data_IF_697842881954
#
_entry.id   IF_697842881954
#
_cell.length_a   1.000
_cell.length_b   1.000
_cell.length_c   1.000
_cell.angle_alpha   90.00
_cell.angle_beta   90.00
_cell.angle_gamma   90.00
#
_symmetry.space_group_name_H-M   'P 1'
#
loop_
_entity.id
_entity.type
_entity.pdbx_description
1 polymer ?
#
# COMPACT_ATOMS: atom_id res chain seq x y z
N UNK A 1 -2.83 -10.95 -0.73
CA UNK A 1 -4.20 -11.13 -0.07
C UNK A 1 -4.33 -10.19 0.26
N UNK A 2 -3.86 -9.65 1.70
CA UNK A 2 -3.69 -8.93 2.62
C UNK A 2 -3.70 -7.31 1.87
N UNK A 3 -2.62 -7.22 1.81
CA UNK A 3 -1.92 -5.86 0.97
C UNK A 3 -2.78 -5.75 -0.02
N UNK A 4 -3.40 -6.37 -0.66
CA UNK A 4 -4.38 -6.15 -1.90
C UNK A 4 -5.51 -5.45 -1.33
N UNK A 5 -5.89 -6.34 -0.14
CA UNK A 5 -7.49 -6.22 0.59
C UNK A 5 -7.20 -4.53 1.02
N UNK A 6 -5.89 -4.12 1.63
CA UNK A 6 -5.99 -2.65 2.38
C UNK A 6 -5.83 -1.85 1.51
N UNK A 7 -5.14 -2.18 -0.01
CA UNK A 7 -4.84 -0.95 -1.08
C UNK A 7 -6.12 -0.65 -1.57
N UNK A 8 -7.08 -1.64 -1.59
CA UNK A 8 -8.43 -1.35 -2.87
C UNK A 8 -9.21 -0.54 -1.60
N UNK A 9 -9.53 -1.20 -0.05
CA UNK A 9 -9.98 -0.03 1.17
C UNK A 9 -9.86 0.93 1.39
N UNK A 10 -8.10 1.41 0.95
CA UNK A 10 -7.91 2.97 1.14
C UNK A 10 -7.97 3.57 -0.09
N UNK A 11 -8.33 3.44 -1.50
CA UNK A 11 -8.76 3.81 -2.75
C UNK A 11 -10.59 4.22 -2.60
N UNK A 12 -10.81 3.33 -2.05
CA UNK A 12 -12.46 3.54 -1.22
C UNK A 12 -12.84 4.61 -0.55
N UNK A 13 -11.98 4.89 0.26
CA UNK A 13 -11.83 5.80 1.36
C UNK A 13 -11.22 7.22 0.89
N UNK A 14 -10.78 7.51 0.03
CA UNK A 14 -10.22 8.34 -1.08
C UNK A 14 -11.29 9.33 -1.46
N UNK A 15 -12.71 8.71 -1.73
CA UNK A 15 -13.85 9.02 -1.95
C UNK A 15 -14.79 9.97 -0.98
N UNK A 16 -14.19 9.16 0.28
CA UNK A 16 -15.39 10.06 1.50
C UNK A 16 -14.00 11.09 1.94
N UNK A 17 -13.09 11.15 1.48
CA UNK A 17 -12.39 12.50 1.89
C UNK A 17 -12.02 13.90 1.75
N UNK A 18 -12.00 14.83 2.85
CA UNK A 18 -12.52 16.08 2.51
C UNK A 18 -11.89 16.63 1.97
N UNK A 19 -12.46 17.30 0.30
CA UNK A 19 -11.82 17.83 -1.16
C UNK A 19 -12.81 17.42 -2.21
N UNK A 20 -12.06 18.26 -3.51
CA UNK A 20 -12.56 18.37 -4.66
C UNK A 20 -11.72 16.15 -4.74
N UNK A 21 -12.42 15.64 -5.55
CA UNK A 21 -12.08 13.80 -5.83
C UNK A 21 -10.79 13.64 -7.14
N UNK A 22 -11.16 14.97 -7.86
CA UNK A 22 -9.97 14.59 -8.51
C UNK A 22 -8.60 15.57 -8.07
N UNK A 23 -8.65 16.39 -7.10
CA UNK A 23 -7.67 16.68 -6.75
C UNK A 23 -6.64 15.76 -5.53
N UNK A 24 -7.58 14.85 -5.15
CA UNK A 24 -7.00 14.04 -4.53
C UNK A 24 -5.99 12.79 -5.17
N UNK A 25 -6.76 12.77 -6.07
CA UNK A 25 -6.41 11.58 -7.31
C UNK A 25 -5.28 11.90 -8.04
N UNK A 26 -5.00 12.79 -8.61
CA UNK A 26 -3.99 13.71 -8.74
C UNK A 26 -3.20 13.49 -7.66
N UNK A 27 -2.92 14.00 -6.55
CA UNK A 27 -2.13 14.37 -5.40
C UNK A 27 -1.60 12.92 -5.11
N UNK A 28 -2.42 11.60 -4.90
CA UNK A 28 -2.04 10.08 -4.48
C UNK A 28 -1.49 9.92 -6.00
N UNK A 29 -1.50 10.38 -7.70
CA UNK A 29 -0.88 9.82 -8.21
C UNK A 29 0.68 10.29 -8.40
N UNK A 30 0.64 11.30 -8.43
CA UNK A 30 1.98 12.17 -8.08
C UNK A 30 3.20 11.93 -6.54
N UNK A 31 2.16 11.81 -6.02
CA UNK A 31 3.37 10.99 -4.28
C UNK A 31 3.44 10.08 -4.59
N UNK A 32 2.18 8.73 -5.70
CA UNK A 32 2.89 7.38 -5.34
C UNK A 32 3.98 6.92 -6.01
N UNK A 33 4.37 7.77 -7.11
CA UNK A 33 4.80 7.96 -8.08
C UNK A 33 6.30 8.22 -7.74
N UNK A 34 6.39 9.71 -6.60
CA UNK A 34 7.73 10.25 -6.03
C UNK A 34 8.07 9.37 -5.27
N UNK A 35 7.54 8.73 -4.32
CA UNK A 35 8.01 7.64 -3.45
C UNK A 35 8.38 6.39 -4.11
N UNK A 36 7.67 5.78 -4.77
CA UNK A 36 8.48 4.67 -5.71
C UNK A 36 9.83 5.06 -6.61
N UNK A 37 9.89 6.11 -7.26
CA UNK A 37 11.25 6.06 -7.77
C UNK A 37 11.98 6.84 -6.28
N UNK A 38 11.90 6.96 -4.92
CA UNK A 38 13.06 7.24 -4.20
C UNK A 38 13.28 6.19 -3.69
N UNK A 39 12.40 4.90 -3.54
CA UNK A 39 12.85 3.76 -2.93
C UNK A 39 13.52 3.09 -4.09
N UNK A 40 13.24 3.43 -5.00
CA UNK A 40 14.35 2.66 -6.38
C UNK A 40 15.30 3.45 -6.41
N UNK A 41 15.56 4.60 -6.33
CA UNK A 41 17.54 5.02 -5.85
C UNK A 41 17.99 4.81 -4.73
N UNK A 42 17.17 4.57 -3.86
CA UNK A 42 17.34 3.53 -2.68
C UNK A 42 18.03 2.61 -2.31
N UNK A 43 17.31 1.79 -3.12
CA UNK A 43 17.64 0.37 -3.40
C UNK A 43 18.70 0.12 -4.35
N UNK A 44 18.93 1.11 -5.25
CA UNK A 44 20.30 0.76 -6.31
C UNK A 44 21.47 1.46 -4.92
N UNK A 45 21.56 2.67 -3.88
CA UNK A 45 22.58 3.40 -3.56
C UNK A 45 22.60 2.27 -2.57
N UNK A 46 21.53 1.24 -1.62
CA UNK A 46 21.85 1.07 -0.30
C UNK A 46 22.28 -1.27 -0.62
N UNK A 47 23.65 -1.42 -0.92
CA UNK A 47 23.16 -2.84 -1.10
C UNK A 47 23.53 -3.64 0.00
N UNK A 48 23.87 -2.82 1.05
CA UNK A 48 24.23 -3.80 2.29
C UNK A 48 22.71 -3.40 2.46
N UNK A 49 21.61 -3.55 2.50
CA UNK A 49 20.45 -3.45 3.17
C UNK A 49 19.38 -4.91 2.83
N UNK A 50 20.06 -5.88 3.51
CA UNK A 50 19.43 -7.23 2.89
C UNK A 50 17.80 -7.34 2.83
N UNK A 51 17.05 -7.69 1.69
CA UNK A 51 15.50 -7.46 0.92
C UNK A 51 15.11 -7.93 2.23
N UNK A 52 15.22 -8.57 3.58
CA UNK A 52 14.09 -8.86 4.18
C UNK A 52 14.22 -7.58 5.15
N UNK A 53 15.00 -6.81 5.53
CA UNK A 53 14.44 -5.58 5.86
C UNK A 53 13.84 -4.71 5.28
N UNK A 54 13.91 -4.32 3.78
CA UNK A 54 13.31 -3.53 3.00
C UNK A 54 11.71 -4.33 3.31
N UNK A 55 11.39 -5.27 3.23
CA UNK A 55 10.28 -5.77 3.19
C UNK A 55 9.93 -5.67 4.73
N UNK A 56 10.40 -5.62 5.83
CA UNK A 56 10.11 -5.50 6.75
C UNK A 56 9.82 -4.00 7.42
N UNK A 57 10.43 -3.04 6.60
CA UNK A 57 10.46 -1.49 6.94
C UNK A 57 8.92 -1.01 5.99
N UNK A 58 9.02 -1.45 4.75
CA UNK A 58 7.69 -1.05 4.24
C UNK A 58 6.20 -1.39 5.09
N UNK A 59 6.54 -2.85 5.29
CA UNK A 59 5.49 -3.47 5.65
C UNK A 59 4.91 -2.78 7.56
N UNK A 60 6.16 -2.50 8.07
CA UNK A 60 6.32 -1.44 9.11
C UNK A 60 5.37 -0.18 9.28
N UNK A 61 5.71 0.78 8.16
CA UNK A 61 5.16 1.79 7.66
C UNK A 61 3.72 1.90 6.89
N UNK A 62 3.09 1.02 6.60
CA UNK A 62 2.08 0.33 6.36
C UNK A 62 1.33 0.21 7.32
N UNK A 63 1.52 -0.30 8.45
CA UNK A 63 1.11 -0.49 10.30
C UNK A 63 1.03 0.52 10.80
N UNK A 64 2.32 0.99 10.77
CA UNK A 64 2.45 2.25 11.59
C UNK A 64 1.18 3.40 11.04
N UNK A 65 0.72 3.60 9.45
CA UNK A 65 0.25 4.19 9.02
C UNK A 65 -1.50 3.80 9.22
N UNK A 66 -1.36 2.60 9.19
CA UNK A 66 -2.92 2.66 9.45
C UNK A 66 -3.53 2.36 11.08
N UNK A 67 -2.07 2.27 11.98
CA UNK A 67 -2.66 2.36 13.47
C UNK A 67 -2.90 3.88 13.61
N UNK A 68 -1.82 5.25 13.05
CA UNK A 68 -2.27 5.91 13.22
C UNK A 68 -4.02 6.42 12.73
N UNK A 69 -4.26 6.22 11.51
CA UNK A 69 -5.28 5.97 11.18
C UNK A 69 -6.57 5.76 12.08
N UNK A 70 -6.68 4.30 12.56
CA UNK A 70 -7.70 3.74 13.43
C UNK A 70 -7.11 4.47 15.02
N UNK A 71 -6.32 5.06 15.17
CA UNK A 71 -6.31 6.06 16.64
C UNK A 71 -6.74 7.28 16.42
N UNK A 72 -7.35 8.14 15.43
CA UNK A 72 -7.78 8.83 14.72
C UNK A 72 -9.32 8.96 14.85
N UNK A 73 -9.64 7.64 14.56
CA UNK A 73 -11.06 7.34 14.41
C UNK A 73 -11.66 6.69 16.19
N UNK A 74 -10.76 6.57 16.45
CA UNK A 74 -10.79 5.58 18.17
C UNK A 74 -11.64 7.09 19.11
N UNK A 75 -10.21 8.20 18.66
CA UNK A 75 -10.35 9.56 19.22
C UNK A 75 -11.21 10.20 18.92
N UNK A 76 -12.28 9.67 17.77
CA UNK A 76 -13.54 10.66 17.61
C UNK A 76 -13.29 12.16 16.67
N UNK A 77 -12.02 12.18 16.55
CA UNK A 77 -11.30 13.97 16.27
C UNK A 77 -11.05 13.91 14.66
N UNK A 78 -12.18 13.79 14.00
CA UNK A 78 -12.07 13.04 12.76
C UNK A 78 -12.10 15.04 12.11
N UNK A 79 -13.25 15.67 12.20
CA UNK A 79 -13.25 17.07 11.82
C UNK A 79 -11.49 17.94 12.06
N UNK A 80 -11.50 17.59 13.32
CA UNK A 80 -10.17 18.65 13.24
C UNK A 80 -8.81 18.27 12.76
N UNK A 81 -8.70 17.30 12.40
CA UNK A 81 -7.36 16.13 11.88
C UNK A 81 -7.96 15.65 10.22
N UNK A 82 -8.70 16.60 9.71
CA UNK A 82 -8.83 15.93 8.50
C UNK A 82 -7.50 16.21 6.97
N UNK A 83 -7.20 17.07 7.83
CA UNK A 83 -5.77 17.23 7.11
C UNK A 83 -4.61 15.92 6.93
N UNK A 84 -4.24 15.60 8.72
CA UNK A 84 -3.59 14.46 9.24
C UNK A 84 -3.86 12.64 8.44
N UNK A 85 -5.69 12.74 8.67
CA UNK A 85 -6.45 11.47 7.94
C UNK A 85 -6.00 11.46 6.25
N UNK A 86 -6.07 12.66 5.83
CA UNK A 86 -5.40 12.65 4.35
C UNK A 86 -4.23 12.60 3.83
N UNK A 87 -2.97 13.22 4.84
CA UNK A 87 -1.31 12.22 4.10
C UNK A 87 -1.91 11.32 4.72
N UNK A 88 -2.11 10.66 5.42
CA UNK A 88 -1.58 9.55 6.14
C UNK A 88 -2.27 8.42 4.79
N UNK A 89 -3.22 8.53 4.81
CA UNK A 89 -4.18 7.89 3.92
C UNK A 89 -3.38 7.60 2.51
N UNK A 90 -3.05 9.09 2.09
CA UNK A 90 -2.03 8.83 0.86
C UNK A 90 -0.80 8.45 0.98
N UNK A 91 0.03 8.35 1.84
CA UNK A 91 1.25 8.14 2.52
C UNK A 91 1.15 6.26 2.38
N UNK A 92 0.03 6.01 3.13
CA UNK A 92 -0.03 4.63 3.36
C UNK A 92 -0.45 3.88 1.75
N UNK A 93 -1.13 4.63 0.71
CA UNK A 93 -1.39 4.10 -0.71
C UNK A 93 -0.16 3.80 -1.06
N UNK A 94 0.75 4.89 -0.96
CA UNK A 94 1.72 4.97 -1.73
C UNK A 94 3.07 3.73 -1.29
N UNK A 95 2.96 3.26 0.02
CA UNK A 95 3.58 2.30 0.40
C UNK A 95 3.41 1.47 0.03
N UNK A 96 2.52 1.20 -0.39
CA UNK A 96 1.25 -0.19 -0.53
C UNK A 96 1.36 -0.05 -1.88
N UNK A 97 1.33 0.21 -3.02
CA UNK A 97 2.46 0.13 -4.24
C UNK A 97 3.58 0.17 -4.22
N UNK A 98 4.45 0.06 -3.55
CA UNK A 98 6.33 -0.35 -3.41
C UNK A 98 6.00 -1.83 -2.57
N UNK A 99 5.43 -2.46 -1.86
CA UNK A 99 5.01 -3.40 -1.27
C UNK A 99 5.05 -4.66 -2.60
N UNK A 100 4.19 -4.05 -3.32
CA UNK A 100 3.76 -4.86 -4.59
C UNK A 100 4.68 -5.00 -5.45
N UNK A 101 5.64 -4.14 -5.72
CA UNK A 101 6.71 -4.52 -6.55
C UNK A 101 8.07 -5.30 -6.14
N UNK A 102 8.21 -5.05 -4.80
CA UNK A 102 9.23 -5.43 -3.98
C UNK A 102 8.93 -7.01 -3.59
N UNK A 103 7.74 -7.17 -3.05
CA UNK A 103 7.06 -9.05 -3.36
C UNK A 103 7.30 -9.63 -4.84
N UNK A 104 6.55 -8.70 -5.70
CA UNK A 104 7.01 -9.45 -6.75
C UNK A 104 7.90 -10.00 -7.29
N UNK A 105 9.11 -8.82 -7.10
CA UNK A 105 10.96 -8.98 -7.53
C UNK A 105 11.06 -10.20 -6.57
N UNK A 106 10.83 -10.44 -5.30
CA UNK A 106 11.29 -11.19 -3.96
C UNK A 106 10.74 -12.62 -4.52
N UNK A 107 9.76 -12.91 -4.79
CA UNK A 107 8.69 -14.17 -5.87
C UNK A 107 9.91 -14.71 -6.99
N UNK A 108 9.95 -13.76 -7.96
CA UNK A 108 11.03 -13.96 -8.74
C UNK A 108 12.17 -14.65 -8.63
N UNK A 109 12.67 -14.43 -7.61
CA UNK A 109 14.35 -14.21 -7.18
C UNK A 109 14.03 -15.75 -5.89
N UNK A 110 12.44 -16.51 -5.70
CA UNK A 110 12.51 -17.20 -4.87
C UNK A 110 12.42 -18.81 -5.76
N UNK A 111 12.23 -18.68 -6.28
CA UNK A 111 11.20 -19.69 -7.35
C UNK A 111 11.94 -19.80 -9.05
N UNK A 112 12.51 -20.70 -9.11
CA UNK A 112 13.01 -21.16 -10.35
C UNK A 112 12.18 -20.64 -11.27
N UNK A 113 13.03 -21.15 -12.69
CA UNK A 113 11.52 -20.16 -13.84
C UNK A 113 10.47 -21.20 -14.15
N UNK A 114 11.09 -22.41 -13.82
CA UNK A 114 10.05 -23.65 -14.69
C UNK A 114 8.93 -23.42 -13.54
N UNK A 115 8.72 -23.11 -12.39
CA UNK A 115 7.61 -23.28 -11.26
C UNK A 115 7.01 -21.54 -11.05
N UNK A 116 8.33 -20.32 -11.48
CA UNK A 116 8.12 -19.10 -11.41
C UNK A 116 6.84 -18.88 -11.50
N UNK A 117 6.08 -19.13 -12.78
CA UNK A 117 4.70 -18.85 -13.73
C UNK A 117 3.53 -19.14 -12.87
N UNK A 118 3.87 -20.45 -12.37
CA UNK A 118 2.74 -21.24 -11.59
C UNK A 118 2.47 -20.45 -10.11
N UNK A 119 3.84 -20.07 -9.30
CA UNK A 119 3.30 -19.56 -8.36
C UNK A 119 3.05 -17.85 -8.34
N UNK A 120 3.62 -17.61 -9.61
CA UNK A 120 3.28 -15.69 -9.81
C UNK A 120 1.28 -15.60 -10.32
N UNK A 121 0.83 -16.79 -10.77
CA UNK A 121 -0.15 -17.28 -11.25
C UNK A 121 -1.24 -17.26 -9.95
N UNK A 122 -0.55 -18.25 -8.86
CA UNK A 122 -1.40 -18.22 -7.67
C UNK A 122 -1.28 -17.09 -7.10
N UNK A 123 -0.15 -16.13 -6.67
CA UNK A 123 -0.05 -15.11 -5.89
C UNK A 123 -0.87 -14.27 -6.81
N UNK A 124 -1.25 -14.09 -8.08
CA UNK A 124 -2.18 -12.90 -8.64
C UNK A 124 -3.66 -13.28 -8.14
N UNK A 125 -3.97 -14.69 -8.17
CA UNK A 125 -5.35 -15.26 -7.95
C UNK A 125 -5.90 -15.00 -6.62
N UNK A 126 -4.52 -15.09 -6.29
CA UNK A 126 -4.98 -14.89 -3.99
C UNK A 126 -5.29 -12.97 -3.94
N UNK A 127 -4.48 -12.11 -4.97
CA UNK A 127 -4.30 -11.20 -4.79
C UNK A 127 -5.87 -10.60 -5.00
N UNK A 128 -6.78 -11.15 -6.23
CA UNK A 128 -7.79 -10.32 -6.55
C UNK A 128 -8.57 -11.08 -5.93
N UNK A 129 -8.69 -12.19 -5.44
CA UNK A 129 -9.70 -12.57 -4.20
C UNK A 129 -10.04 -11.46 -2.82
N UNK A 130 -8.35 -10.92 -2.67
CA UNK A 130 -8.26 -9.96 -2.10
C UNK A 130 -9.32 -8.59 -2.20
N UNK A 131 -9.13 -7.78 -3.77
CA UNK A 131 -9.84 -6.77 -3.98
C UNK A 131 -10.93 -7.52 -4.17
N UNK A 132 -11.85 -8.43 -4.61
CA UNK A 132 -13.38 -8.71 -4.46
C UNK A 132 -13.82 -8.32 -3.01
N UNK A 133 -13.04 -9.44 -1.92
CA UNK A 133 -13.96 -8.74 -1.01
C UNK A 133 -13.84 -7.18 -0.09
N UNK A 134 -12.48 -6.95 -0.23
CA UNK A 134 -12.27 -5.32 -0.06
C UNK A 134 -13.34 -3.89 0.03
N UNK A 135 -14.21 -4.18 -1.00
CA UNK A 135 -15.85 -3.52 -0.92
C UNK A 135 -16.90 -4.14 0.10
N UNK A 136 -16.72 -5.23 0.45
CA UNK A 136 -17.82 -5.81 1.24
C UNK A 136 -17.34 -5.70 2.45
N UNK A 137 -16.30 -5.20 2.76
CA UNK A 137 -15.85 -4.60 4.11
C UNK A 137 -16.17 -3.15 4.51
N UNK A 138 -16.52 -2.34 3.63
CA UNK A 138 -17.15 -1.20 3.34
C UNK A 138 -18.62 -1.27 3.91
N UNK A 139 -18.97 -2.22 3.12
CA UNK A 139 -20.99 -2.65 3.27
C UNK A 139 -21.24 -3.19 4.59
N UNK A 140 -20.44 -3.52 5.47
CA UNK A 140 -20.52 -4.18 6.39
C UNK A 140 -20.40 -3.70 7.52
#
# INVERSE_FOLDING_TARGET
>A
FMSSMINYGLIFNIETLSGSFFVNSILMGLIRWSINIAFGVLDFKWKACGRKAVHLVSQASIAVALGAIAVTYIMNLEVKYSIIIRVATIFAAATTSQIFITKTISAMEYYPTVVRNSGLAFKSTCSRLGTILAPQLLLL
#
